data_IF_843112146925
#
_entry.id   IF_843112146925
#
_cell.length_a   1.000
_cell.length_b   1.000
_cell.length_c   1.000
_cell.angle_alpha   90.00
_cell.angle_beta   90.00
_cell.angle_gamma   90.00
#
_symmetry.space_group_name_H-M   'P 1'
#
loop_
_entity.id
_entity.type
_entity.pdbx_description
1 polymer ?
#
# COMPACT_ATOMS: atom_id res chain seq x y z
N UNK A 1 9.69 16.18 13.81
CA UNK A 1 11.00 15.81 14.27
C UNK A 1 11.43 14.42 14.13
N UNK A 2 12.07 13.62 13.38
CA UNK A 2 12.27 12.65 14.16
C UNK A 2 12.31 11.72 15.23
N UNK A 3 11.91 10.09 15.03
CA UNK A 3 11.89 9.54 16.13
C UNK A 3 13.17 9.54 16.69
N UNK A 4 12.54 9.24 18.02
CA UNK A 4 13.80 9.38 19.07
C UNK A 4 13.73 7.78 19.41
N UNK A 5 14.50 7.18 20.01
CA UNK A 5 14.71 5.82 21.23
C UNK A 5 13.44 6.19 22.16
N UNK A 6 12.95 4.93 22.11
CA UNK A 6 11.99 5.16 23.58
C UNK A 6 12.76 5.09 24.85
N UNK A 7 12.18 5.24 26.11
CA UNK A 7 12.51 5.36 27.33
C UNK A 7 12.46 4.12 28.14
N UNK A 8 13.63 4.27 28.64
CA UNK A 8 13.95 2.41 28.98
C UNK A 8 12.67 2.16 30.64
N UNK A 9 12.07 1.48 30.49
CA UNK A 9 11.29 0.97 31.55
C UNK A 9 11.65 -0.14 32.39
N UNK A 10 11.23 0.25 33.69
CA UNK A 10 11.43 -1.40 34.58
C UNK A 10 10.18 -2.03 34.72
N UNK A 11 10.24 -3.35 34.97
CA UNK A 11 9.26 -4.22 35.25
C UNK A 11 8.47 -4.77 33.68
N UNK A 12 7.01 -4.91 34.04
CA UNK A 12 6.73 -5.00 32.78
C UNK A 12 5.28 -4.00 32.48
N UNK A 13 5.32 -4.46 31.15
CA UNK A 13 4.16 -3.18 30.30
C UNK A 13 3.48 -4.03 29.79
N UNK A 14 2.23 -3.76 30.02
CA UNK A 14 0.90 -4.47 29.67
C UNK A 14 0.84 -4.29 27.88
N UNK A 15 1.09 -4.94 27.40
CA UNK A 15 0.90 -5.14 25.74
C UNK A 15 -0.54 -6.24 25.55
N UNK A 16 -1.40 -6.38 26.33
CA UNK A 16 -2.72 -7.20 25.80
C UNK A 16 -4.17 -6.49 24.97
N UNK A 17 -3.49 -4.97 24.63
CA UNK A 17 -4.58 -4.36 24.09
C UNK A 17 -3.74 -3.31 22.97
N UNK A 18 -4.75 -3.27 21.50
CA UNK A 18 -4.07 -2.31 21.02
C UNK A 18 -3.56 -0.58 21.53
N UNK A 19 -3.07 -0.46 21.27
CA UNK A 19 -2.31 0.97 21.72
C UNK A 19 -2.87 2.13 20.55
N UNK A 20 -2.80 3.61 20.62
CA UNK A 20 -3.59 4.41 19.66
C UNK A 20 -3.09 3.95 18.61
N UNK A 21 -4.16 5.06 17.53
CA UNK A 21 -3.52 5.41 16.39
C UNK A 21 -3.11 6.61 16.01
N UNK A 22 -2.45 6.66 15.05
CA UNK A 22 -1.91 8.21 14.49
C UNK A 22 -3.21 8.96 14.31
N UNK A 23 -3.57 10.39 15.01
CA UNK A 23 -4.39 11.19 14.93
C UNK A 23 -4.62 11.22 12.96
N UNK A 24 -5.89 11.28 12.49
CA UNK A 24 -6.32 11.06 11.40
C UNK A 24 -7.65 11.55 11.43
N UNK A 25 -8.07 12.24 10.22
CA UNK A 25 -9.65 11.94 9.55
C UNK A 25 -10.06 11.17 9.70
N UNK A 26 -11.21 10.67 10.81
CA UNK A 26 -12.56 9.94 10.69
C UNK A 26 -12.86 9.54 9.39
N UNK A 27 -12.53 8.20 9.14
CA UNK A 27 -13.35 7.41 7.88
C UNK A 27 -12.53 8.23 6.71
N UNK A 28 -11.40 8.04 6.31
CA UNK A 28 -10.91 8.63 5.43
C UNK A 28 -10.73 7.71 4.09
N UNK A 29 -11.13 6.09 4.89
CA UNK A 29 -10.79 5.26 3.44
C UNK A 29 -11.63 4.71 3.18
N UNK A 30 -13.06 4.60 3.31
CA UNK A 30 -14.25 3.96 2.39
C UNK A 30 -15.63 5.30 2.92
N UNK A 31 -15.74 6.02 1.31
CA UNK A 31 -16.94 6.54 1.14
C UNK A 31 -18.19 6.09 1.09
N UNK A 32 -18.79 5.01 0.50
CA UNK A 32 -19.73 4.25 0.66
C UNK A 32 -20.21 3.13 1.86
N UNK A 33 -21.54 2.93 2.17
CA UNK A 33 -21.78 2.19 2.99
C UNK A 33 -21.44 1.04 2.71
N UNK A 34 -21.71 0.06 1.22
CA UNK A 34 -21.43 -1.08 0.86
C UNK A 34 -20.10 -1.00 0.94
N UNK A 35 -18.96 -0.46 1.01
CA UNK A 35 -17.25 -0.84 1.48
C UNK A 35 -17.13 -0.57 2.74
N UNK A 36 -17.76 0.31 3.90
CA UNK A 36 -17.93 0.22 5.27
C UNK A 36 -18.09 -1.17 5.83
N UNK A 37 -19.54 -1.85 5.39
CA UNK A 37 -20.15 -3.12 5.40
C UNK A 37 -19.13 -4.49 5.56
N UNK A 38 -18.49 -3.96 4.13
CA UNK A 38 -17.46 -5.41 3.74
C UNK A 38 -16.25 -5.02 4.44
N UNK A 39 -15.70 -4.12 4.69
CA UNK A 39 -13.87 -4.05 5.11
C UNK A 39 -14.12 -4.03 6.73
N UNK A 40 -15.33 -3.39 7.57
CA UNK A 40 -15.85 -3.59 8.79
C UNK A 40 -14.01 -3.01 9.62
N UNK A 41 -14.41 -1.53 9.23
CA UNK A 41 -12.83 -0.66 9.33
C UNK A 41 -13.61 -0.40 11.12
N UNK A 42 -12.00 -0.56 11.75
CA UNK A 42 -12.46 0.45 13.20
C UNK A 42 -11.15 1.38 12.88
N UNK A 43 -11.36 2.59 13.16
CA UNK A 43 -10.52 3.99 13.74
C UNK A 43 -10.09 4.11 14.63
N UNK A 44 -9.75 2.89 15.74
CA UNK A 44 -9.47 2.52 16.61
C UNK A 44 -9.87 4.09 17.75
N UNK A 45 -8.49 4.45 18.75
CA UNK A 45 -8.65 5.35 19.08
C UNK A 45 -7.50 6.46 18.58
N UNK A 46 -7.37 8.23 18.67
CA UNK A 46 -6.52 8.45 18.20
C UNK A 46 -5.63 8.98 19.45
N UNK A 47 -4.01 9.16 19.43
CA UNK A 47 -3.60 10.10 20.13
C UNK A 47 -2.21 9.97 19.63
N UNK A 48 -1.23 11.36 20.07
CA UNK A 48 0.05 11.20 19.33
C UNK A 48 1.37 10.43 19.50
N UNK A 49 0.81 9.60 20.98
CA UNK A 49 2.18 8.53 21.36
C UNK A 49 1.65 7.29 20.49
N UNK A 50 1.71 7.23 19.04
CA UNK A 50 1.41 6.32 18.30
C UNK A 50 2.20 5.50 17.80
N UNK A 51 3.28 5.95 17.84
CA UNK A 51 4.39 4.79 17.88
C UNK A 51 4.31 3.23 18.04
N UNK A 52 3.47 2.36 17.82
CA UNK A 52 3.24 1.22 18.19
C UNK A 52 3.90 -0.28 17.24
N UNK A 53 3.80 -1.33 17.90
CA UNK A 53 4.32 -2.80 16.92
C UNK A 53 3.36 -3.54 17.58
N UNK A 54 2.54 -4.61 16.60
CA UNK A 54 1.63 -5.55 17.33
C UNK A 54 2.77 -7.06 16.80
N UNK A 55 2.67 -7.48 17.83
CA UNK A 55 3.54 -9.24 17.04
C UNK A 55 2.88 -10.41 17.77
N UNK A 56 2.66 -11.47 16.37
CA UNK A 56 1.67 -12.31 16.36
C UNK A 56 3.21 -13.73 16.35
N UNK A 57 3.29 -14.70 17.04
CA UNK A 57 4.45 -15.77 17.56
C UNK A 57 3.62 -16.86 18.09
N UNK A 58 4.30 -17.68 17.77
CA UNK A 58 4.31 -19.04 18.46
C UNK A 58 5.16 -19.36 19.27
N UNK A 59 5.74 -18.76 19.40
CA UNK A 59 7.35 -19.27 21.13
C UNK A 59 7.93 -17.92 21.35
N UNK A 60 8.33 -17.89 22.45
CA UNK A 60 9.05 -16.39 22.77
C UNK A 60 10.59 -17.33 23.04
N UNK A 61 11.33 -16.50 22.75
CA UNK A 61 12.95 -17.19 23.00
C UNK A 61 12.98 -18.45 22.89
N UNK A 62 12.23 -19.14 21.95
CA UNK A 62 12.62 -19.99 21.84
C UNK A 62 13.95 -20.64 20.65
N UNK A 63 14.43 -19.81 19.93
CA UNK A 63 15.59 -20.29 19.57
C UNK A 63 15.27 -20.57 17.92
N UNK A 64 14.37 -20.34 17.76
CA UNK A 64 13.64 -21.48 15.86
C UNK A 64 14.14 -20.66 14.53
N UNK A 65 14.24 -19.31 14.90
CA UNK A 65 14.38 -18.63 13.67
C UNK A 65 13.61 -18.59 12.70
N UNK A 66 12.45 -17.94 13.20
CA UNK A 66 10.68 -18.11 12.30
C UNK A 66 11.60 -16.81 11.18
N UNK A 67 11.11 -16.72 10.19
CA UNK A 67 10.62 -15.58 9.17
C UNK A 67 9.76 -14.97 9.74
N UNK A 68 10.35 -13.50 9.54
CA UNK A 68 9.31 -12.28 10.26
C UNK A 68 8.71 -11.72 8.89
N UNK A 69 7.66 -11.15 8.89
CA UNK A 69 6.97 -10.61 8.10
C UNK A 69 6.26 -9.14 8.51
N UNK A 70 6.81 -8.33 8.21
CA UNK A 70 6.67 -7.17 8.67
C UNK A 70 5.60 -6.38 7.83
N UNK A 71 3.81 -6.53 8.25
CA UNK A 71 2.91 -5.27 7.51
C UNK A 71 3.14 -3.98 7.74
N UNK A 72 2.66 -2.95 6.10
CA UNK A 72 2.99 -2.35 6.33
C UNK A 72 1.11 -1.45 5.74
N UNK A 73 0.68 -0.91 6.46
CA UNK A 73 -0.83 -0.78 6.46
C UNK A 73 -1.14 0.80 5.55
N UNK A 74 -2.24 0.30 4.97
CA UNK A 74 -2.73 0.94 3.23
C UNK A 74 -2.96 2.66 3.98
N UNK A 75 -4.07 2.86 3.72
CA UNK A 75 -4.98 4.61 3.34
C UNK A 75 -3.94 5.46 3.32
N UNK A 76 -3.09 5.27 1.99
CA UNK A 76 -2.02 6.41 1.30
C UNK A 76 -1.06 6.72 2.51
N UNK A 77 -1.03 7.64 2.66
CA UNK A 77 0.08 8.53 3.97
C UNK A 77 -1.00 9.29 4.70
N UNK A 78 -1.91 9.34 4.97
CA UNK A 78 -3.03 10.06 5.28
C UNK A 78 -3.85 9.54 6.33
N UNK A 79 -3.66 7.91 6.03
CA UNK A 79 -5.06 7.75 7.16
C UNK A 79 -4.34 6.00 7.34
N UNK A 80 -4.94 5.49 8.21
CA UNK A 80 -4.87 3.98 8.50
C UNK A 80 -4.26 3.52 9.85
N UNK A 81 -4.29 2.29 10.24
CA UNK A 81 -3.14 1.47 10.97
C UNK A 81 -3.03 0.16 10.74
N UNK A 82 -1.76 -0.54 11.55
CA UNK A 82 -1.49 -1.69 12.18
C UNK A 82 -2.80 -2.51 12.05
N UNK A 83 -3.82 -2.26 12.56
CA UNK A 83 -5.11 -2.68 13.36
C UNK A 83 -6.62 -2.66 12.86
N UNK A 84 -6.62 -1.79 12.09
CA UNK A 84 -8.09 -1.35 11.60
C UNK A 84 -8.77 -2.08 10.85
N UNK A 85 -8.22 -3.45 10.10
CA UNK A 85 -9.03 -4.44 9.26
C UNK A 85 -8.72 -5.63 10.09
N UNK A 86 -9.85 -6.38 10.30
CA UNK A 86 -9.79 -7.98 10.82
C UNK A 86 -9.03 -9.15 9.78
N UNK A 87 -8.95 -8.78 8.76
CA UNK A 87 -8.28 -8.59 7.48
C UNK A 87 -6.57 -8.86 8.01
N UNK A 88 -6.06 -7.59 8.86
CA UNK A 88 -4.76 -7.54 9.51
C UNK A 88 -4.40 -8.61 10.83
N UNK A 89 -5.36 -8.97 11.16
CA UNK A 89 -4.42 -9.82 12.13
C UNK A 89 -3.76 -10.95 12.25
N UNK A 90 -2.50 -10.81 12.44
CA UNK A 90 -1.51 -11.99 12.48
C UNK A 90 -1.61 -13.46 12.85
N UNK A 91 -2.49 -14.08 13.61
CA UNK A 91 -2.64 -14.83 14.53
C UNK A 91 -2.78 -16.10 13.28
N UNK A 92 -3.84 -16.31 12.18
CA UNK A 92 -3.61 -17.18 11.13
C UNK A 92 -2.81 -17.41 10.43
N UNK A 93 -2.55 -16.34 9.80
CA UNK A 93 -0.64 -16.10 8.86
C UNK A 93 0.52 -17.26 10.26
N UNK A 94 0.69 -16.57 11.37
CA UNK A 94 1.86 -16.83 12.07
C UNK A 94 1.33 -18.01 12.42
N UNK A 95 0.65 -18.65 12.42
CA UNK A 95 0.31 -20.22 13.23
C UNK A 95 0.48 -20.99 11.81
N UNK A 96 -0.28 -21.06 10.70
CA UNK A 96 -0.22 -21.68 9.67
C UNK A 96 1.66 -21.93 9.07
N UNK A 97 1.79 -20.78 8.98
CA UNK A 97 3.39 -20.92 8.77
C UNK A 97 4.42 -20.59 9.53
N UNK A 98 4.12 -21.08 10.80
CA UNK A 98 5.33 -20.92 12.14
C UNK A 98 6.49 -19.99 11.33
N UNK A 99 5.54 -18.52 11.39
CA UNK A 99 5.95 -16.95 10.98
C UNK A 99 5.97 -16.21 12.48
N UNK A 100 7.00 -15.06 12.44
CA UNK A 100 6.26 -13.77 13.36
C UNK A 100 5.71 -12.28 12.29
N UNK A 101 4.75 -12.53 12.59
CA UNK A 101 3.78 -11.35 11.89
C UNK A 101 3.99 -10.00 12.45
N UNK A 102 4.15 -9.09 12.42
CA UNK A 102 4.72 -7.89 12.54
C UNK A 102 3.63 -6.85 12.06
N UNK A 103 2.22 -5.68 12.89
CA UNK A 103 2.17 -4.70 12.19
C UNK A 103 2.33 -3.56 13.31
N UNK A 104 2.52 -2.58 12.62
CA UNK A 104 2.92 -0.83 13.29
C UNK A 104 2.10 -0.26 12.76
N UNK A 105 2.27 0.88 13.84
CA UNK A 105 1.49 2.29 13.19
C UNK A 105 2.64 3.51 13.44
N UNK A 106 2.90 4.26 12.13
CA UNK A 106 3.56 5.42 11.97
C UNK A 106 3.10 6.70 12.14
N UNK A 107 3.91 7.59 12.11
CA UNK A 107 3.15 9.03 11.88
C UNK A 107 2.56 9.03 10.46
N UNK A 108 1.14 9.55 10.15
CA UNK A 108 0.91 10.41 8.89
C UNK A 108 0.41 11.36 9.01
N UNK A 109 0.26 11.67 7.68
CA UNK A 109 -0.46 13.07 7.20
C UNK A 109 0.79 14.35 7.67
N UNK A 110 -0.14 15.46 7.94
CA UNK A 110 0.65 16.70 8.75
C UNK A 110 1.67 16.47 9.76
N UNK A 111 1.03 15.76 10.39
CA UNK A 111 2.26 14.71 11.63
C UNK A 111 3.15 14.22 11.28
N UNK A 112 3.06 12.96 10.12
CA UNK A 112 4.48 12.36 9.48
C UNK A 112 5.23 13.06 8.08
N UNK A 113 4.05 14.01 7.70
CA UNK A 113 5.16 14.52 6.40
C UNK A 113 4.72 15.96 5.77
N UNK A 114 4.75 16.86 7.04
CA UNK A 114 4.91 18.27 6.58
C UNK A 114 6.09 18.85 6.65
N UNK A 115 6.36 19.90 5.37
CA UNK A 115 7.73 19.92 4.83
C UNK A 115 8.20 21.20 5.56
N UNK A 116 8.58 21.39 6.80
CA UNK A 116 9.33 22.46 7.53
C UNK A 116 10.51 22.20 7.33
N UNK A 117 11.55 21.78 6.36
CA UNK A 117 12.98 21.99 6.33
C UNK A 117 13.38 22.95 5.77
N UNK A 118 12.82 24.03 4.84
CA UNK A 118 13.10 25.65 4.77
C UNK A 118 13.32 26.37 6.20
N UNK A 119 12.56 26.05 7.49
CA UNK A 119 13.21 26.49 8.52
C UNK A 119 14.03 26.13 9.28
N UNK A 120 14.85 24.70 9.13
CA UNK A 120 16.39 24.58 9.33
C UNK A 120 16.01 23.56 11.06
N UNK A 121 17.11 23.58 11.93
CA UNK A 121 17.31 23.91 13.28
C UNK A 121 16.42 22.09 12.93
N UNK A 122 15.93 21.75 14.32
CA UNK A 122 14.73 20.54 14.83
C UNK A 122 14.32 20.64 13.32
N UNK A 123 13.39 21.31 12.62
CA UNK A 123 12.79 20.64 11.43
C UNK A 123 13.53 20.69 10.21
N UNK A 124 14.65 19.99 9.95
CA UNK A 124 15.32 19.97 8.79
C UNK A 124 15.03 18.57 7.98
N UNK A 125 14.83 17.53 8.77
CA UNK A 125 14.21 16.50 8.49
C UNK A 125 12.61 16.38 8.47
N UNK A 126 11.90 16.96 9.09
CA UNK A 126 10.67 17.02 9.13
C UNK A 126 9.00 16.47 7.85
N UNK A 127 9.99 16.90 6.74
CA UNK A 127 8.79 16.08 5.64
C UNK A 127 8.86 14.78 5.20
N UNK A 128 9.89 13.94 5.63
CA UNK A 128 10.03 12.55 5.98
C UNK A 128 9.90 11.41 7.20
N UNK A 129 9.17 12.49 8.19
CA UNK A 129 9.61 11.95 9.76
C UNK A 129 8.76 10.40 9.73
N UNK A 130 7.61 10.66 8.87
CA UNK A 130 6.94 9.65 9.07
C UNK A 130 7.38 8.23 8.41
N UNK A 131 8.54 8.53 7.35
CA UNK A 131 9.26 7.44 6.39
C UNK A 131 9.97 7.13 7.73
N UNK A 132 10.64 8.00 8.45
CA UNK A 132 11.80 7.65 9.82
C UNK A 132 11.01 6.92 10.68
N UNK A 133 9.81 7.11 11.01
CA UNK A 133 9.68 5.66 11.78
C UNK A 133 9.03 4.76 11.24
N UNK A 134 8.84 4.32 9.78
CA UNK A 134 9.04 2.98 9.19
C UNK A 134 10.24 2.21 9.18
N UNK A 135 11.62 3.27 9.33
CA UNK A 135 13.12 2.89 9.33
C UNK A 135 13.09 2.44 10.96
N UNK A 136 12.46 3.55 11.74
CA UNK A 136 12.92 3.07 13.62
C UNK A 136 12.12 1.79 13.90
N UNK A 137 10.83 1.42 13.48
CA UNK A 137 10.40 0.19 14.09
C UNK A 137 10.73 -0.97 13.04
N UNK A 138 11.46 -1.25 12.17
CA UNK A 138 12.26 -1.94 11.15
C UNK A 138 13.38 -2.30 12.02
N UNK A 139 14.04 -0.88 12.86
CA UNK A 139 15.50 -1.52 13.59
C UNK A 139 15.26 -2.04 15.32
N UNK A 140 13.87 -1.56 15.58
CA UNK A 140 13.66 -2.39 16.59
C UNK A 140 13.15 -3.56 16.46
N UNK A 141 12.82 -4.08 15.27
CA UNK A 141 12.29 -5.44 14.77
C UNK A 141 13.31 -6.19 14.86
N UNK A 142 14.87 -5.32 13.96
CA UNK A 142 15.88 -6.20 14.00
C UNK A 142 16.82 -6.25 15.12
N UNK A 143 16.87 -5.76 16.29
CA UNK A 143 17.42 -5.40 17.55
C UNK A 143 16.53 -6.47 18.54
N UNK A 144 15.22 -6.79 18.16
CA UNK A 144 14.14 -7.85 19.41
C UNK A 144 13.86 -8.82 18.84
N UNK A 145 13.47 -8.56 17.76
CA UNK A 145 12.79 -10.17 17.00
C UNK A 145 12.83 -11.68 17.42
N UNK A 146 14.02 -11.74 17.39
CA UNK A 146 15.08 -13.02 18.46
C UNK A 146 14.03 -13.32 19.89
N UNK A 147 13.71 -12.52 20.64
CA UNK A 147 12.72 -12.26 21.95
C UNK A 147 11.37 -13.17 21.40
N UNK A 148 11.13 -12.90 20.04
CA UNK A 148 9.75 -13.34 19.78
C UNK A 148 9.94 -14.75 19.00
N UNK A 149 11.61 -15.34 19.15
CA UNK A 149 11.58 -16.28 18.03
C UNK A 149 11.78 -16.28 16.67
N UNK A 150 11.49 -14.52 16.35
CA UNK A 150 12.14 -14.30 14.77
C UNK A 150 13.60 -14.67 14.52
N UNK A 151 13.78 -14.60 13.38
CA UNK A 151 15.17 -14.20 12.81
C UNK A 151 15.94 -12.57 12.10
N UNK A 152 16.39 -11.93 12.82
CA UNK A 152 16.28 -10.74 11.79
C UNK A 152 16.83 -10.39 10.65
N UNK A 153 17.92 -11.46 10.61
CA UNK A 153 19.04 -12.00 9.27
C UNK A 153 17.37 -12.19 8.24
N UNK A 154 15.90 -12.49 8.63
CA UNK A 154 15.20 -12.91 7.56
C UNK A 154 13.94 -12.23 7.80
N UNK A 155 13.94 -10.84 7.11
CA UNK A 155 13.01 -10.01 7.36
C UNK A 155 12.22 -9.54 5.88
N UNK A 156 11.08 -9.57 5.43
CA UNK A 156 10.13 -9.68 4.82
C UNK A 156 8.75 -8.75 5.04
N UNK A 157 9.22 -7.39 4.14
CA UNK A 157 7.92 -6.29 4.82
C UNK A 157 7.34 -6.69 3.32
N UNK A 158 6.06 -6.47 3.79
CA UNK A 158 4.80 -6.64 2.46
C UNK A 158 3.42 -4.99 3.18
N UNK A 159 3.05 -5.02 2.03
CA UNK A 159 1.91 -4.32 2.55
C UNK A 159 1.02 -3.88 1.09
N UNK A 160 0.17 -3.03 1.13
CA UNK A 160 -1.13 -2.71 0.53
C UNK A 160 -1.62 -1.29 0.12
N UNK A 161 -1.88 -1.29 -1.07
CA UNK A 161 -2.26 0.44 -1.32
C UNK A 161 -0.61 1.39 -0.91
N UNK A 162 -0.84 2.41 -0.53
CA UNK A 162 -0.15 3.21 0.66
C UNK A 162 0.72 2.78 1.31
N UNK A 163 0.31 1.33 1.94
CA UNK A 163 1.66 0.29 2.18
C UNK A 163 2.37 -0.64 1.34
N UNK A 164 1.80 -0.64 0.19
CA UNK A 164 3.05 -1.06 -1.03
C UNK A 164 3.59 0.43 -1.79
N UNK A 165 3.35 1.65 -1.57
CA UNK A 165 3.98 2.58 -1.43
C UNK A 165 5.47 2.53 -0.12
N UNK A 166 5.01 2.40 0.96
CA UNK A 166 5.71 2.50 2.00
C UNK A 166 7.07 1.19 1.50
N UNK A 167 6.17 0.32 1.54
CA UNK A 167 7.56 -0.98 0.78
C UNK A 167 8.28 -0.54 -0.43
N UNK A 168 7.90 0.32 -1.68
CA UNK A 168 8.40 1.22 -2.50
C UNK A 168 9.38 1.75 -1.96
N UNK A 169 9.05 2.84 -0.99
CA UNK A 169 9.99 4.13 -1.10
C UNK A 169 10.97 3.74 0.10
N UNK A 170 10.59 2.59 0.82
CA UNK A 170 11.56 1.63 1.84
C UNK A 170 12.86 1.09 1.10
N UNK A 171 12.68 0.78 -0.01
CA UNK A 171 13.76 -0.05 -0.74
C UNK A 171 14.44 1.08 -1.80
N UNK A 172 14.00 2.17 -1.54
CA UNK A 172 14.59 3.48 -2.23
C UNK A 172 15.19 4.49 -1.08
N UNK A 173 15.25 4.26 0.20
CA UNK A 173 15.80 4.20 1.19
C UNK A 173 16.89 4.02 1.82
N UNK A 174 18.62 4.64 2.19
CA UNK A 174 19.85 4.49 2.72
C UNK A 174 19.58 3.74 3.69
N UNK A 175 18.86 4.56 4.71
CA UNK A 175 18.72 4.27 6.04
C UNK A 175 17.86 3.21 6.22
N UNK A 176 17.18 2.22 5.35
CA UNK A 176 16.16 0.88 6.18
C UNK A 176 17.11 -0.61 5.18
N UNK A 177 18.47 0.13 4.61
CA UNK A 177 19.13 -1.00 4.03
C UNK A 177 19.90 -1.39 4.82
N UNK A 178 19.85 -3.26 4.77
CA UNK A 178 19.61 -4.30 5.42
C UNK A 178 18.98 -4.43 6.47
N UNK A 179 17.70 -3.59 6.70
CA UNK A 179 16.52 -4.42 7.63
C UNK A 179 15.51 -5.12 7.11
N UNK A 180 15.62 -5.03 6.10
CA UNK A 180 14.98 -6.63 5.63
C UNK A 180 15.43 -7.06 4.18
N UNK A 181 15.36 -8.18 3.91
CA UNK A 181 16.03 -9.04 2.77
C UNK A 181 14.61 -9.53 1.59
N UNK A 182 13.39 -8.94 1.91
CA UNK A 182 12.17 -9.70 1.02
C UNK A 182 11.49 -8.52 0.83
N UNK A 183 10.71 -7.78 -0.61
CA UNK A 183 9.72 -7.04 0.08
C UNK A 183 8.49 -7.80 -1.37
N UNK A 184 7.17 -7.56 -0.57
CA UNK A 184 6.22 -7.91 -1.58
C UNK A 184 5.05 -6.38 -1.12
N UNK A 185 5.00 -6.12 -2.49
CA UNK A 185 4.33 -4.64 -3.23
C UNK A 185 3.44 -5.11 -3.76
N UNK A 186 2.06 -4.53 -2.78
CA UNK A 186 0.13 -4.93 -2.94
C UNK A 186 -0.07 -3.88 -3.59
N UNK A 187 -0.82 -4.09 -4.49
CA UNK A 187 -1.21 -2.23 -5.03
C UNK A 187 -0.70 -1.22 -4.96
N UNK A 188 0.31 -1.48 -4.93
CA UNK A 188 1.18 0.17 -4.36
C UNK A 188 2.66 0.24 -5.04
N UNK A 189 2.62 0.38 -6.31
CA UNK A 189 3.97 0.52 -6.56
C UNK A 189 4.01 1.70 -6.93
N UNK A 190 5.59 1.99 -6.73
CA UNK A 190 5.68 3.58 -6.01
C UNK A 190 6.92 4.44 -6.58
N UNK A 191 7.64 4.66 -8.00
CA UNK A 191 8.97 4.65 -8.44
C UNK A 191 8.94 6.30 -8.42
N UNK A 192 7.91 7.29 -8.36
CA UNK A 192 8.00 8.19 -7.86
C UNK A 192 7.35 8.86 -7.17
N UNK A 193 8.32 10.19 -6.07
CA UNK A 193 7.08 10.67 -5.16
C UNK A 193 7.80 12.44 -5.29
N UNK A 194 6.50 13.00 -4.04
CA UNK A 194 6.70 14.32 -4.63
C UNK A 194 8.20 15.21 -4.30
N UNK A 195 8.19 15.92 -4.95
CA UNK A 195 9.48 17.30 -5.63
C UNK A 195 9.36 18.35 -3.79
N UNK A 196 10.34 18.20 -3.20
CA UNK A 196 10.85 19.51 -2.23
C UNK A 196 9.68 20.46 -2.69
N UNK A 197 9.96 20.83 -3.76
CA UNK A 197 9.44 22.47 -4.17
C UNK A 197 7.87 22.50 -3.82
N UNK A 198 7.02 21.12 -3.99
CA UNK A 198 5.67 21.13 -3.70
C UNK A 198 5.67 20.69 -2.19
N UNK A 199 6.38 20.24 -1.59
CA UNK A 199 6.02 20.01 -0.10
C UNK A 199 5.72 21.13 0.50
N UNK A 200 7.18 22.15 0.36
CA UNK A 200 7.65 23.28 1.04
C UNK A 200 6.26 24.20 0.40
N UNK A 201 5.73 24.06 -0.60
CA UNK A 201 4.38 25.00 -1.01
C UNK A 201 3.10 24.56 0.01
N UNK A 202 3.13 23.36 0.00
CA UNK A 202 1.87 23.28 0.93
C UNK A 202 2.22 23.35 2.79
N UNK A 203 3.44 22.74 2.98
CA UNK A 203 3.85 23.84 4.37
C UNK A 203 3.72 25.54 4.65
N UNK A 204 4.11 26.13 3.52
CA UNK A 204 3.54 27.47 3.21
C UNK A 204 2.07 28.30 3.31
N UNK A 205 1.85 27.12 2.82
CA UNK A 205 0.03 27.09 2.73
C UNK A 205 -0.48 26.70 4.44
N UNK A 206 -0.27 25.70 4.78
CA UNK A 206 -0.31 25.22 6.02
C UNK A 206 -0.07 26.56 7.19
N UNK A 207 0.88 27.22 7.18
CA UNK A 207 1.56 28.04 8.27
C UNK A 207 0.45 29.13 7.99
N UNK A 208 0.17 30.03 6.41
CA UNK A 208 -0.63 30.95 6.56
C UNK A 208 -1.98 30.39 7.07
N UNK A 209 -2.56 29.20 6.51
CA UNK A 209 -3.80 28.75 7.41
C UNK A 209 -3.97 29.04 8.57
N UNK A 210 -2.87 28.85 9.63
CA UNK A 210 -3.06 28.70 11.17
C UNK A 210 -2.32 30.26 11.31
N UNK A 211 -2.48 31.32 10.24
CA UNK A 211 -1.39 32.79 10.80
C UNK A 211 -0.43 32.32 11.80
N UNK A 212 0.35 31.79 11.69
CA UNK A 212 1.92 30.93 11.86
C UNK A 212 2.86 31.90 11.26
N UNK A 213 3.48 32.84 11.44
CA UNK A 213 4.64 33.28 11.05
C UNK A 213 6.09 32.39 11.56
N UNK A 214 7.31 33.01 10.40
CA UNK A 214 8.60 31.42 10.47
C UNK A 214 8.77 31.96 11.62
N UNK A 215 8.94 32.93 12.34
CA UNK A 215 9.48 33.21 13.76
C UNK A 215 8.87 32.85 14.73
N UNK A 216 7.53 32.17 14.86
CA UNK A 216 6.64 31.29 15.46
C UNK A 216 6.23 30.03 15.00
N UNK A 217 7.21 29.44 14.17
CA UNK A 217 6.94 27.64 14.12
C UNK A 217 6.38 26.75 14.98
N UNK A 218 7.30 27.05 16.16
CA UNK A 218 7.12 26.42 16.94
C UNK A 218 5.93 26.42 17.84
N UNK A 219 4.95 27.30 17.47
CA UNK A 219 3.48 27.08 17.77
C UNK A 219 3.09 25.81 16.95
N UNK A 220 3.58 25.19 16.20
CA UNK A 220 2.57 24.18 16.04
C UNK A 220 2.97 22.79 16.73
N UNK A 221 3.61 22.91 17.64
CA UNK A 221 3.83 21.85 18.58
C UNK A 221 2.82 22.10 19.63
N UNK A 222 1.79 22.99 19.53
CA UNK A 222 0.99 23.08 20.76
C UNK A 222 -0.59 22.97 20.13
N UNK A 223 -0.61 23.39 19.16
CA UNK A 223 -1.27 23.50 18.27
C UNK A 223 -2.46 22.05 18.51
N UNK A 224 -3.91 22.20 18.43
CA UNK A 224 -4.65 20.43 18.95
C UNK A 224 -4.64 20.13 16.74
N UNK A 225 -4.31 18.21 17.29
CA UNK A 225 -3.94 17.71 16.16
C UNK A 225 -5.11 18.16 14.85
N UNK A 226 -6.34 18.41 15.36
CA UNK A 226 -7.77 18.13 14.58
C UNK A 226 -7.65 19.78 13.71
N UNK A 227 -7.26 20.87 14.78
CA UNK A 227 -7.16 22.07 13.70
C UNK A 227 -5.88 21.70 12.58
N UNK A 228 -5.15 21.38 13.24
CA UNK A 228 -3.49 21.15 12.57
C UNK A 228 -3.70 20.17 10.90
N UNK A 229 -4.30 19.32 11.54
CA UNK A 229 -5.32 18.20 9.99
C UNK A 229 -6.01 19.09 9.59
N UNK A 230 -6.89 19.91 9.90
CA UNK A 230 -7.95 20.38 8.37
C UNK A 230 -6.86 21.74 8.19
N UNK A 231 -6.24 22.27 8.71
CA UNK A 231 -5.42 23.30 8.08
C UNK A 231 -4.49 22.65 6.82
N UNK A 232 -3.90 21.58 7.39
CA UNK A 232 -2.93 20.83 6.33
C UNK A 232 -3.77 20.32 4.81
N UNK A 233 -4.79 19.52 5.03
CA UNK A 233 -5.80 19.61 3.99
C UNK A 233 -6.00 20.42 3.64
N UNK A 234 -6.76 21.80 3.72
CA UNK A 234 -7.06 22.70 3.12
C UNK A 234 -5.78 23.26 2.43
N UNK A 235 -4.72 23.08 2.90
CA UNK A 235 -3.02 23.69 2.14
C UNK A 235 -3.38 22.37 1.01
N UNK A 236 -2.97 21.46 1.37
CA UNK A 236 -2.97 20.07 -0.18
C UNK A 236 -4.06 20.62 -1.34
N UNK A 237 -5.86 21.12 -0.40
CA UNK A 237 -6.45 21.59 -1.58
C UNK A 237 -6.29 22.58 -2.61
N UNK A 238 -5.58 23.71 -1.97
CA UNK A 238 -5.19 25.28 -2.26
C UNK A 238 -4.50 24.99 -3.41
N UNK A 239 -3.10 24.28 -3.03
CA UNK A 239 -1.99 24.18 -3.50
C UNK A 239 -2.20 23.14 -4.95
N UNK A 240 -3.20 22.13 -5.05
CA UNK A 240 -3.13 21.39 -5.98
C UNK A 240 -4.37 22.39 -6.97
N UNK A 241 -5.04 23.08 -6.55
CA UNK A 241 -5.27 23.82 -7.50
C UNK A 241 -4.79 25.08 -8.27
N UNK A 242 -3.72 25.30 -7.40
CA UNK A 242 -2.94 26.58 -8.31
C UNK A 242 -1.51 25.21 -9.07
N UNK A 243 -1.61 24.75 -9.32
CA UNK A 243 -0.59 23.39 -9.72
C UNK A 243 -1.26 23.08 -11.09
N UNK A 244 -2.24 22.85 -10.71
CA UNK A 244 -3.70 22.13 -11.95
C UNK A 244 -3.61 23.64 -12.88
N UNK A 245 -3.21 24.67 -12.43
CA UNK A 245 -3.69 26.29 -13.93
C UNK A 245 -2.33 26.44 -14.14
N UNK A 246 -0.97 25.95 -13.30
CA UNK A 246 0.01 26.16 -14.08
C UNK A 246 0.49 24.70 -14.87
N UNK A 247 -0.63 24.05 -15.20
CA UNK A 247 -0.51 22.50 -16.20
C UNK A 247 0.19 21.17 -15.98
N UNK A 248 -0.04 21.20 -13.97
CA UNK A 248 0.79 20.04 -13.28
C UNK A 248 -0.34 19.22 -12.69
N UNK A 249 -0.49 18.45 -13.49
CA UNK A 249 -1.64 17.31 -13.32
C UNK A 249 -1.28 15.91 -12.24
N UNK A 250 -1.16 16.09 -11.46
CA UNK A 250 -0.60 15.41 -10.53
C UNK A 250 -1.29 14.95 -9.69
N UNK A 251 -1.47 13.37 -9.13
CA UNK A 251 -2.40 12.38 -7.65
C UNK A 251 -0.98 13.08 -6.46
N UNK A 252 0.16 12.97 -7.10
CA UNK A 252 1.02 13.06 -6.25
C UNK A 252 0.81 14.29 -4.91
N UNK A 253 -0.02 15.04 -4.97
CA UNK A 253 -0.72 16.31 -4.29
C UNK A 253 -1.06 15.81 -3.05
N UNK A 254 -0.38 15.31 -2.01
CA UNK A 254 -1.25 14.92 -0.75
C UNK A 254 0.63 14.71 0.16
N UNK A 255 -0.27 14.28 1.15
CA UNK A 255 0.69 13.56 1.80
C UNK A 255 1.13 12.44 1.48
N UNK A 256 3.02 12.27 1.95
CA UNK A 256 3.37 11.32 1.56
C UNK A 256 4.90 11.45 1.39
N UNK A 257 6.13 10.87 1.03
CA UNK A 257 7.79 10.36 0.87
C UNK A 257 8.10 11.53 -0.27
N UNK A 258 8.77 12.65 0.35
CA UNK A 258 9.47 13.78 -0.43
C UNK A 258 10.49 13.53 -1.20
N UNK A 259 11.04 13.59 -2.26
CA UNK A 259 12.48 13.84 -2.36
C UNK A 259 13.10 14.84 -1.80
N UNK A 260 14.09 14.77 -0.48
CA UNK A 260 14.75 15.57 -0.07
C UNK A 260 16.28 15.96 0.64
N UNK A 261 16.89 15.03 -0.50
CA UNK A 261 18.25 14.80 -1.07
C UNK A 261 18.99 14.31 0.58
N UNK A 262 18.18 13.77 0.74
CA UNK A 262 19.12 13.11 2.88
C UNK A 262 18.39 11.90 3.06
N UNK A 263 16.95 11.69 3.10
CA UNK A 263 16.11 11.23 3.86
C UNK A 263 15.81 9.44 2.77
N UNK A 264 15.36 10.49 1.25
CA UNK A 264 15.10 10.02 0.27
C UNK A 264 15.66 10.68 -1.07
N UNK A 265 17.06 10.91 -1.41
CA UNK A 265 18.15 11.31 -1.83
C UNK A 265 17.33 11.76 -3.41
N UNK A 266 16.85 10.69 -4.07
CA UNK A 266 15.97 10.68 -5.21
C UNK A 266 15.13 10.01 -5.22
N UNK A 267 14.39 10.33 -6.76
CA UNK A 267 13.17 9.27 -6.78
C UNK A 267 13.46 7.42 -6.75
N UNK A 268 12.39 6.99 -6.17
CA UNK A 268 12.59 5.65 -6.28
C UNK A 268 13.25 4.99 -7.34
N UNK A 269 12.75 5.11 -8.34
CA UNK A 269 13.23 4.70 -9.39
C UNK A 269 14.44 4.89 -9.96
N UNK A 270 15.33 5.76 -9.54
CA UNK A 270 16.91 6.12 -9.39
C UNK A 270 17.45 5.28 -8.46
N UNK A 271 16.86 4.87 -7.54
CA UNK A 271 17.68 4.16 -6.15
C UNK A 271 17.62 2.36 -6.48
N UNK A 272 17.60 1.92 -7.76
CA UNK A 272 18.13 1.03 -8.17
C UNK A 272 19.29 -0.37 -7.69
N UNK A 273 20.12 0.28 -6.92
CA UNK A 273 21.29 -0.19 -6.43
C UNK A 273 21.16 -0.64 -5.24
N UNK A 274 20.15 -0.09 -4.53
CA UNK A 274 19.63 -0.18 -3.12
C UNK A 274 19.10 -1.82 -2.50
N UNK A 275 18.30 -1.97 -3.59
CA UNK A 275 17.26 -2.83 -3.67
C UNK A 275 17.66 -4.28 -4.61
N UNK A 276 18.68 -3.70 -5.06
CA UNK A 276 18.91 -4.87 -6.69
C UNK A 276 18.88 -6.22 -6.29
N UNK A 277 19.64 -6.57 -4.74
CA UNK A 277 19.67 -7.85 -4.77
C UNK A 277 18.60 -8.40 -3.51
N UNK A 278 17.71 -7.86 -3.55
CA UNK A 278 16.14 -8.25 -2.80
C UNK A 278 14.80 -8.55 -3.68
N UNK A 279 14.25 -10.09 -3.39
CA UNK A 279 13.65 -10.64 -4.63
C UNK A 279 12.46 -9.57 -3.72
N UNK A 280 11.55 -9.68 -4.87
CA UNK A 280 9.99 -9.00 -5.25
C UNK A 280 9.60 -9.73 -5.58
N UNK A 281 7.77 -9.49 -4.66
CA UNK A 281 7.11 -9.89 -5.20
C UNK A 281 5.80 -9.04 -5.62
N UNK A 282 4.79 -8.54 -6.47
CA UNK A 282 4.39 -7.45 -6.96
C UNK A 282 2.95 -7.89 -7.51
N UNK A 283 2.10 -7.14 -7.22
CA UNK A 283 1.10 -7.44 -7.66
C UNK A 283 -0.14 -6.31 -7.48
N UNK A 284 -1.24 -6.46 -7.69
CA UNK A 284 -2.83 -5.86 -8.03
C UNK A 284 -4.13 -6.83 -8.41
N UNK A 285 -4.99 -5.72 -7.35
CA UNK A 285 -6.32 -6.75 -7.66
C UNK A 285 -7.19 -6.83 -9.55
N UNK A 286 -7.61 -7.08 -9.68
CA UNK A 286 -8.09 -6.74 -11.08
C UNK A 286 -8.80 -5.59 -11.26
N UNK A 287 -10.18 -5.15 -10.61
CA UNK A 287 -10.63 -4.17 -10.19
C UNK A 287 -10.22 -3.15 -9.35
N UNK A 288 -9.93 -3.05 -8.54
CA UNK A 288 -8.79 -2.42 -7.35
C UNK A 288 -10.26 -1.11 -6.91
N UNK A 289 -10.54 0.32 -7.10
CA UNK A 289 -11.50 0.90 -7.27
C UNK A 289 -12.52 0.49 -8.57
N UNK A 290 -13.53 0.00 -7.95
CA UNK A 290 -14.89 -0.16 -9.03
C UNK A 290 -15.89 0.77 -8.69
N UNK A 291 -16.19 1.66 -9.54
CA UNK A 291 -16.35 2.78 -9.50
C UNK A 291 -18.37 2.63 -10.17
N UNK A 292 -18.73 1.35 -10.36
CA UNK A 292 -19.89 0.88 -9.99
C UNK A 292 -20.41 0.69 -8.67
N UNK A 293 -19.35 0.59 -7.51
CA UNK A 293 -19.76 0.41 -6.25
C UNK A 293 -20.03 1.36 -5.52
N UNK A 294 -19.40 2.99 -5.86
CA UNK A 294 -19.67 4.67 -5.16
C UNK A 294 -21.10 4.71 -6.77
N UNK A 295 -20.99 4.53 -7.86
CA UNK A 295 -21.93 5.21 -8.57
C UNK A 295 -22.77 3.58 -9.23
N UNK A 296 -24.02 3.69 -8.28
CA UNK A 296 -24.99 2.63 -8.29
C UNK A 296 -25.50 2.41 -9.95
N UNK A 297 -25.98 3.32 -10.92
CA UNK A 297 -26.65 3.46 -11.86
C UNK A 297 -25.42 2.54 -12.83
N UNK A 298 -24.17 2.46 -12.67
CA UNK A 298 -23.68 1.80 -13.65
C UNK A 298 -23.51 0.30 -13.22
N UNK A 299 -23.90 -0.38 -12.48
CA UNK A 299 -24.11 -1.66 -11.76
C UNK A 299 -25.49 -1.88 -13.16
N UNK A 300 -24.85 -3.07 -13.72
CA UNK A 300 -25.41 -3.27 -14.96
C UNK A 300 -25.32 -2.74 -15.88
N UNK A 301 -24.39 -1.96 -16.01
CA UNK A 301 -24.60 -0.42 -17.50
C UNK A 301 -24.58 -1.62 -18.98
N UNK A 302 -25.23 -0.45 -19.38
CA UNK A 302 -25.49 -1.20 -20.68
C UNK A 302 -24.01 -0.45 -21.86
N UNK A 303 -23.64 -1.16 -23.17
CA UNK A 303 -22.50 -1.11 -23.68
C UNK A 303 -22.69 0.58 -24.09
N UNK A 304 -23.71 1.44 -24.64
CA UNK A 304 -23.84 3.01 -24.57
C UNK A 304 -23.36 3.48 -23.68
N UNK A 305 -23.87 3.47 -21.83
CA UNK A 305 -23.10 3.80 -20.93
C UNK A 305 -22.05 3.62 -20.61
N UNK A 306 -21.53 2.68 -20.64
CA UNK A 306 -19.90 2.62 -20.14
C UNK A 306 -18.96 3.09 -22.00
N UNK A 307 -19.06 3.09 -22.83
CA UNK A 307 -19.08 3.61 -23.98
C UNK A 307 -18.86 5.73 -23.50
N UNK A 308 -19.70 5.85 -22.99
CA UNK A 308 -19.64 7.46 -22.60
C UNK A 308 -19.27 7.70 -21.64
N UNK A 309 -19.27 6.68 -20.55
CA UNK A 309 -18.46 7.31 -19.13
C UNK A 309 -16.55 7.08 -19.76
N UNK A 310 -16.57 5.91 -20.32
CA UNK A 310 -14.67 5.85 -21.33
C UNK A 310 -14.62 6.79 -22.27
N UNK A 311 -15.45 7.77 -22.97
CA UNK A 311 -15.56 8.91 -23.54
C UNK A 311 -14.58 9.71 -23.10
N UNK A 312 -15.27 10.31 -21.55
CA UNK A 312 -14.95 11.11 -20.51
C UNK A 312 -12.73 11.00 -20.65
N UNK A 313 -12.37 9.84 -20.44
CA UNK A 313 -11.52 9.52 -20.74
C UNK A 313 -10.14 9.44 -21.70
N UNK A 314 -10.54 8.98 -22.74
CA UNK A 314 -10.09 7.86 -24.03
C UNK A 314 -10.32 8.53 -25.18
N UNK A 315 -11.57 9.77 -25.11
CA UNK A 315 -12.00 10.70 -26.19
C UNK A 315 -12.33 9.60 -27.65
N UNK A 316 -11.93 9.96 -28.27
CA UNK A 316 -12.00 9.36 -29.83
C UNK A 316 -11.15 8.11 -30.03
N UNK A 317 -10.18 7.51 -28.98
CA UNK A 317 -9.74 6.59 -28.58
C UNK A 317 -10.88 4.93 -28.40
N UNK A 318 -12.19 5.41 -27.72
CA UNK A 318 -12.81 4.90 -26.88
C UNK A 318 -13.05 3.62 -27.52
N UNK A 319 -13.04 3.58 -28.88
CA UNK A 319 -13.82 2.05 -29.33
C UNK A 319 -12.55 1.67 -29.12
N UNK A 320 -11.14 2.10 -29.58
CA UNK A 320 -9.89 1.31 -29.65
C UNK A 320 -9.75 0.47 -28.16
N UNK A 321 -10.39 0.98 -27.04
CA UNK A 321 -10.15 0.66 -25.55
C UNK A 321 -10.75 -0.90 -25.84
N UNK A 322 -11.83 -0.67 -26.03
CA UNK A 322 -12.82 -1.38 -25.97
C UNK A 322 -13.04 -2.70 -26.56
N UNK A 323 -11.95 -2.49 -28.20
CA UNK A 323 -11.85 -3.77 -29.28
C UNK A 323 -10.88 -4.24 -28.39
N UNK A 324 -9.59 -4.00 -27.46
CA UNK A 324 -8.22 -3.99 -26.76
C UNK A 324 -8.93 -4.74 -25.68
N UNK A 325 -9.78 -4.10 -25.26
CA UNK A 325 -9.90 -5.01 -23.66
C UNK A 325 -10.88 -6.25 -23.63
N UNK A 326 -11.86 -6.63 -25.20
CA UNK A 326 -12.76 -7.36 -25.42
C UNK A 326 -11.73 -8.72 -25.93
N UNK A 327 -10.42 -8.04 -26.71
CA UNK A 327 -9.50 -9.33 -26.89
C UNK A 327 -9.01 -10.21 -25.82
N UNK A 328 -8.45 -9.09 -24.41
CA UNK A 328 -7.95 -10.05 -23.54
C UNK A 328 -8.89 -10.02 -22.46
N UNK A 329 -9.69 -9.96 -22.27
CA UNK A 329 -11.14 -9.83 -21.77
C UNK A 329 -12.63 -10.71 -22.46
N UNK A 330 -12.08 -11.85 -23.15
CA UNK A 330 -13.48 -12.15 -23.80
C UNK A 330 -14.98 -11.90 -23.82
N UNK A 331 -14.91 -12.90 -21.75
CA UNK A 331 -16.31 -12.51 -21.59
C UNK A 331 -16.75 -11.27 -20.41
N UNK A 332 -15.58 -10.60 -20.60
CA UNK A 332 -16.02 -9.09 -20.01
C UNK A 332 -17.63 -8.51 -20.50
N UNK A 333 -17.94 -7.80 -19.65
CA UNK A 333 -19.33 -7.29 -19.60
C UNK A 333 -18.74 -5.79 -19.54
N UNK A 334 -19.98 -4.77 -20.05
CA UNK A 334 -19.81 -2.94 -20.26
C UNK A 334 -19.01 -2.86 -18.42
N UNK A 335 -19.99 -3.24 -17.52
CA UNK A 335 -19.58 -3.10 -16.22
C UNK A 335 -18.10 -3.48 -15.61
N UNK A 336 -17.57 -4.58 -16.28
CA UNK A 336 -16.21 -5.05 -16.30
C UNK A 336 -14.78 -3.79 -16.98
N UNK A 337 -15.30 -3.32 -17.93
CA UNK A 337 -14.53 -1.96 -18.71
C UNK A 337 -14.67 -1.10 -18.29
N UNK A 338 -15.72 -1.04 -17.02
CA UNK A 338 -15.48 0.38 -16.26
C UNK A 338 -14.63 0.16 -15.27
N UNK A 339 -14.83 -1.33 -14.31
CA UNK A 339 -14.11 -1.48 -12.99
C UNK A 339 -13.13 -1.79 -12.99
N UNK A 340 -12.72 -1.64 -14.00
CA UNK A 340 -10.90 -2.38 -14.83
C UNK A 340 -10.12 -1.48 -14.12
N UNK A 341 -9.17 -1.73 -13.41
CA UNK A 341 -7.78 -0.62 -12.54
C UNK A 341 -6.96 -0.84 -13.63
N UNK A 342 -7.32 0.82 -13.90
CA UNK A 342 -6.29 1.60 -14.75
C UNK A 342 -5.21 2.24 -14.05
N UNK A 343 -5.09 2.26 -12.98
CA UNK A 343 -3.84 3.19 -12.36
C UNK A 343 -3.09 2.09 -11.06
N UNK A 344 -3.58 1.13 -10.53
CA UNK A 344 -1.84 0.07 -9.96
C UNK A 344 -1.43 -0.91 -11.01
N UNK A 345 -2.33 -1.10 -12.12
CA UNK A 345 -1.84 -2.28 -12.67
C UNK A 345 -0.85 -1.64 -13.93
N UNK A 346 -0.81 -0.19 -14.56
CA UNK A 346 0.22 0.08 -15.03
C UNK A 346 1.31 0.32 -14.05
N UNK A 347 1.20 0.85 -12.91
CA UNK A 347 2.50 0.82 -12.23
C UNK A 347 3.13 -0.20 -11.60
N UNK A 348 2.39 -1.28 -11.20
CA UNK A 348 3.01 -2.47 -11.07
C UNK A 348 4.03 -3.26 -12.16
N UNK A 349 3.33 -3.55 -13.40
CA UNK A 349 4.01 -3.54 -14.57
C UNK A 349 5.51 -2.66 -14.29
N UNK A 350 5.33 -1.26 -14.38
CA UNK A 350 6.01 -0.50 -15.20
C UNK A 350 7.75 -0.85 -13.46
N UNK A 351 7.04 -1.22 -12.59
CA UNK A 351 8.08 -1.75 -11.22
C UNK A 351 8.56 -2.91 -11.44
N UNK A 352 8.04 -4.09 -11.99
CA UNK A 352 8.01 -5.40 -12.07
C UNK A 352 9.25 -5.25 -13.54
N UNK A 353 8.75 -4.31 -14.82
CA UNK A 353 9.88 -4.20 -15.61
C UNK A 353 11.54 -3.49 -15.18
N UNK A 354 11.21 -2.62 -13.70
CA UNK A 354 12.80 -1.78 -13.77
C UNK A 354 13.32 -3.03 -13.04
N UNK A 355 12.34 -3.41 -11.91
CA UNK A 355 13.71 -4.68 -11.05
C UNK A 355 13.95 -5.80 -11.69
N UNK A 356 13.01 -6.06 -12.86
CA UNK A 356 13.55 -7.49 -14.05
C UNK A 356 14.62 -7.05 -15.01
N UNK A 357 14.98 -6.06 -15.29
CA UNK A 357 16.29 -5.14 -15.98
C UNK A 357 17.42 -5.13 -15.19
N UNK A 358 17.09 -4.88 -13.60
CA UNK A 358 18.58 -5.19 -12.96
C UNK A 358 19.60 -6.44 -12.82
N UNK A 359 18.78 -7.87 -13.35
CA UNK A 359 19.13 -9.11 -13.48
C UNK A 359 19.58 -9.15 -12.25
N UNK A 360 19.29 -8.88 -11.36
CA UNK A 360 19.83 -9.38 -10.17
C UNK A 360 18.78 -10.70 -9.08
N UNK A 361 17.93 -9.95 -8.09
CA UNK A 361 17.28 -10.74 -7.65
C UNK A 361 15.63 -10.87 -8.09
N UNK A 362 15.30 -12.17 -7.82
CA UNK A 362 13.96 -12.08 -8.59
C UNK A 362 13.15 -11.22 -8.43
N UNK A 363 11.52 -11.13 -9.20
CA UNK A 363 10.64 -10.86 -9.10
C UNK A 363 9.91 -11.40 -9.72
N UNK A 364 9.03 -11.44 -8.92
CA UNK A 364 7.38 -12.35 -9.27
C UNK A 364 6.17 -11.23 -8.91
N UNK A 365 5.57 -11.67 -10.37
CA UNK A 365 4.31 -11.06 -11.12
C UNK A 365 2.87 -11.24 -10.19
N UNK A 366 1.58 -11.07 -9.99
CA UNK A 366 0.55 -11.36 -9.68
C UNK A 366 -0.49 -10.86 -10.00
N UNK A 367 -1.73 -11.11 -10.37
CA UNK A 367 -3.30 -10.09 -10.10
C UNK A 367 -4.27 -11.46 -9.80
N UNK A 368 -4.75 -10.83 -8.75
CA UNK A 368 -5.79 -11.17 -7.79
C UNK A 368 -7.48 -10.53 -8.61
N UNK A 369 -7.39 -12.08 -9.49
CA UNK A 369 -8.90 -11.89 -10.18
C UNK A 369 -10.45 -12.46 -9.42
N UNK A 370 -9.96 -13.08 -8.07
CA UNK A 370 -11.21 -13.93 -7.90
C UNK A 370 -12.02 -12.24 -7.22
N UNK A 371 -14.00 -12.87 -7.41
CA UNK A 371 -14.82 -12.01 -6.94
C UNK A 371 -14.90 -12.29 -6.02
N UNK A 372 -15.95 -11.25 -5.03
CA UNK A 372 -16.64 -11.65 -4.08
C UNK A 372 -17.59 -11.81 -4.42
N UNK A 373 -18.60 -12.70 -3.65
CA UNK A 373 -20.31 -13.00 -3.60
C UNK A 373 -21.22 -12.33 -3.19
N UNK A 374 -20.45 -11.32 -2.03
CA UNK A 374 -21.28 -10.87 -1.39
C UNK A 374 -21.76 -9.61 -1.73
N UNK A 375 -23.09 -9.01 -1.37
CA UNK A 375 -24.09 -8.22 -2.36
C UNK A 375 -24.07 -8.57 -3.46
N UNK A 376 -24.39 -9.58 -3.90
CA UNK A 376 -24.70 -10.05 -5.09
C UNK A 376 -23.49 -9.59 -6.08
N UNK A 377 -22.38 -9.82 -5.76
CA UNK A 377 -21.11 -9.44 -6.54
C UNK A 377 -20.49 -8.01 -6.29
N UNK A 378 -20.98 -7.30 -6.45
CA UNK A 378 -21.01 -5.64 -6.58
C UNK A 378 -19.67 -5.35 -6.40
N UNK A 379 -19.09 -5.90 -4.86
CA UNK A 379 -17.51 -5.63 -4.62
C UNK A 379 -16.68 -6.30 -5.71
N UNK A 380 -16.64 -7.21 -6.94
CA UNK A 380 -15.61 -7.60 -7.42
C UNK A 380 -14.52 -8.29 -6.86
N UNK A 381 -13.68 -8.10 -7.60
CA UNK A 381 -12.24 -7.90 -6.81
C UNK A 381 -11.30 -6.97 -6.58
N UNK A 382 -12.11 -6.22 -5.75
CA UNK A 382 -11.97 -4.68 -4.98
C UNK A 382 -10.69 -4.78 -4.26
N UNK A 383 -10.49 -3.43 -4.47
CA UNK A 383 -9.26 -3.03 -3.68
C UNK A 383 -9.13 -3.66 -2.31
N UNK A 384 -7.65 -3.94 -1.56
CA UNK A 384 -7.59 -4.56 -0.37
C UNK A 384 -8.67 -6.03 0.02
N UNK A 385 -9.22 -6.22 -1.24
CA UNK A 385 -9.26 -7.73 -0.81
C UNK A 385 -8.78 -8.86 -1.01
N UNK A 386 -7.98 -8.68 -1.42
CA UNK A 386 -6.76 -9.99 -1.23
C UNK A 386 -5.89 -10.29 0.13
N UNK A 387 -5.61 -9.33 0.59
CA UNK A 387 -5.21 -9.01 2.30
C UNK A 387 -6.18 -10.11 3.30
N UNK A 388 -7.29 -10.10 3.57
CA UNK A 388 -8.19 -11.70 3.53
C UNK A 388 -7.37 -12.80 3.56
N UNK A 389 -6.71 -12.98 2.35
CA UNK A 389 -6.55 -14.14 1.74
C UNK A 389 -4.78 -14.29 2.09
N UNK A 390 -4.28 -13.06 2.00
CA UNK A 390 -2.74 -13.74 2.38
C UNK A 390 -2.91 -13.36 3.78
N UNK A 391 -3.38 -13.09 4.64
CA UNK A 391 -3.63 -13.33 5.68
C UNK A 391 -4.25 -14.34 6.41
N UNK A 392 -4.61 -15.30 5.62
CA UNK A 392 -5.73 -16.08 5.83
C UNK A 392 -7.04 -16.47 6.71
N UNK A 393 -7.71 -14.93 6.81
CA UNK A 393 -8.26 -14.46 7.37
C UNK A 393 -9.93 -14.61 6.73
N UNK A 394 -9.72 -15.64 6.39
CA UNK A 394 -11.52 -15.17 5.16
C UNK A 394 -12.57 -15.21 6.13
N UNK A 395 -12.69 -16.40 7.15
CA UNK A 395 -13.46 -16.65 8.55
C UNK A 395 -13.81 -14.71 9.12
N UNK A 396 -13.28 -14.59 9.47
CA UNK A 396 -12.54 -13.16 10.54
C UNK A 396 -13.59 -12.12 9.44
N UNK A 397 -13.21 -12.02 7.88
CA UNK A 397 -13.41 -11.19 6.55
C UNK A 397 -14.84 -11.84 5.66
N UNK A 398 -15.67 -12.34 7.14
CA UNK A 398 -17.01 -13.26 5.65
C UNK A 398 -17.87 -11.89 5.47
N UNK A 399 -17.83 -10.54 6.06
CA UNK A 399 -18.81 -9.35 5.00
C UNK A 399 -17.68 -9.29 3.97
N UNK A 400 -17.11 -9.50 3.39
CA UNK A 400 -15.96 -9.13 2.19
C UNK A 400 -16.16 -10.37 1.52
N UNK A 401 -15.79 -11.57 1.76
CA UNK A 401 -15.36 -12.83 0.97
C UNK A 401 -16.26 -13.93 1.08
N UNK A 402 -17.42 -13.34 1.68
CA UNK A 402 -18.38 -14.40 1.40
C UNK A 402 -18.54 -15.72 3.03
N UNK A 403 -17.29 -15.95 3.49
CA UNK A 403 -16.79 -16.84 3.75
C UNK A 403 -16.71 -18.32 3.86
N UNK A 404 -16.90 -18.49 1.81
CA UNK A 404 -16.99 -19.88 1.50
C UNK A 404 -15.89 -20.36 1.47
N UNK A 405 -16.19 -21.67 0.78
CA UNK A 405 -15.17 -22.81 1.13
C UNK A 405 -14.20 -22.65 -0.54
N UNK A 406 -14.62 -21.94 -1.34
CA UNK A 406 -13.85 -21.72 -2.50
C UNK A 406 -12.93 -20.54 -1.84
N UNK A 407 -13.17 -19.45 -1.28
CA UNK A 407 -12.47 -18.22 -0.46
C UNK A 407 -11.06 -19.33 0.44
N UNK A 408 -12.29 -20.02 1.14
CA UNK A 408 -10.85 -20.19 2.23
C UNK A 408 -9.51 -21.44 1.51
N UNK A 409 -9.98 -22.36 0.12
CA UNK A 409 -9.22 -22.97 -0.81
C UNK A 409 -8.02 -21.81 -1.28
N UNK A 410 -8.55 -21.13 -1.57
CA UNK A 410 -7.63 -19.93 -2.22
C UNK A 410 -7.23 -19.36 -1.04
N UNK A 411 -7.31 -18.79 -0.13
CA UNK A 411 -6.21 -18.20 0.78
C UNK A 411 -5.29 -19.20 1.39
N UNK A 412 -5.49 -20.71 1.46
CA UNK A 412 -4.88 -21.33 1.63
C UNK A 412 -3.87 -21.62 0.48
N UNK A 413 -3.59 -21.42 -0.17
CA UNK A 413 -2.72 -21.70 -1.76
C UNK A 413 -1.83 -20.10 -1.45
N UNK A 414 -2.52 -19.08 -1.35
CA UNK A 414 -2.01 -17.43 -0.97
C UNK A 414 -0.86 -17.22 0.06
N UNK A 415 -1.60 -17.64 0.80
CA UNK A 415 -1.18 -17.28 2.03
C UNK A 415 0.11 -18.08 2.40
N UNK A 416 0.54 -19.76 2.13
CA UNK A 416 1.06 -20.66 1.66
C UNK A 416 2.26 -20.00 0.80
N UNK A 417 1.90 -19.47 -0.47
CA UNK A 417 3.00 -18.53 -1.33
C UNK A 417 3.83 -17.35 -0.50
N UNK A 418 3.00 -16.50 0.19
CA UNK A 418 3.11 -15.60 1.03
C UNK A 418 4.68 -16.00 2.26
N UNK A 419 4.38 -17.17 3.37
CA UNK A 419 4.78 -17.46 3.46
C UNK A 419 5.97 -17.99 3.23
N UNK A 420 6.10 -18.79 1.88
CA UNK A 420 7.00 -19.45 0.96
C UNK A 420 7.97 -18.30 0.58
N UNK A 421 7.18 -17.61 0.26
CA UNK A 421 8.54 -16.56 0.05
C UNK A 421 9.11 -15.89 0.94
N UNK A 422 8.25 -15.49 2.02
CA UNK A 422 9.32 -14.70 3.13
C UNK A 422 10.30 -16.03 3.61
N UNK A 423 10.19 -17.13 4.14
CA UNK A 423 11.17 -18.19 4.08
C UNK A 423 12.28 -17.89 2.92
N UNK A 424 12.26 -17.90 1.93
CA UNK A 424 13.04 -18.53 0.71
C UNK A 424 13.37 -17.27 -0.29
N UNK A 425 12.07 -16.24 -0.33
CA UNK A 425 12.29 -15.28 -1.54
C UNK A 425 11.56 -16.12 -3.16
N UNK A 426 11.19 -17.71 -2.77
CA UNK A 426 10.30 -18.15 -4.10
C UNK A 426 8.50 -18.48 -3.73
N UNK A 427 7.91 -18.18 -3.94
CA UNK A 427 6.42 -18.06 -3.70
C UNK A 427 6.06 -19.38 -4.43
N UNK A 428 6.77 -20.33 -4.65
CA UNK A 428 5.86 -21.66 -5.28
C UNK A 428 6.05 -22.78 -4.32
N UNK A 429 4.73 -22.98 -4.58
CA UNK A 429 4.25 -24.23 -3.65
C UNK A 429 3.04 -25.06 -3.98
N UNK A 430 2.93 -26.08 -3.52
CA UNK A 430 2.06 -27.05 -4.27
C UNK A 430 0.59 -26.80 -3.92
N UNK A 431 -0.26 -27.17 -5.34
CA UNK A 431 -1.15 -26.75 -5.26
C UNK A 431 -1.83 -25.06 -6.47
N UNK A 432 -0.68 -24.79 -6.58
CA UNK A 432 -0.38 -23.53 -7.42
C UNK A 432 0.67 -23.95 -8.66
N UNK A 433 0.25 -23.41 -9.97
CA UNK A 433 0.96 -23.58 -11.19
C UNK A 433 2.43 -23.31 -10.74
N UNK A 434 3.63 -23.50 -11.42
CA UNK A 434 4.92 -23.04 -11.16
C UNK A 434 4.83 -21.44 -11.64
N UNK A 435 5.21 -21.00 -10.72
CA UNK A 435 5.43 -19.67 -10.81
C UNK A 435 6.86 -19.09 -11.38
N UNK A 436 6.87 -18.73 -12.56
CA UNK A 436 8.21 -18.11 -13.04
C UNK A 436 9.11 -16.98 -12.76
N UNK A 437 9.76 -16.70 -12.29
CA UNK A 437 10.39 -15.09 -12.12
C UNK A 437 9.13 -14.24 -13.24
N UNK A 438 9.30 -13.05 -13.59
CA UNK A 438 8.80 -12.10 -14.01
C UNK A 438 10.21 -11.60 -14.91
N UNK A 439 9.90 -11.97 -16.02
CA UNK A 439 11.14 -10.84 -17.34
C UNK A 439 10.15 -10.13 -18.66
N UNK A 440 10.52 -8.89 -18.86
CA UNK A 440 10.03 -8.00 -19.51
C UNK A 440 9.17 -8.78 -21.10
N UNK A 441 10.09 -9.68 -21.20
CA UNK A 441 9.65 -10.58 -22.65
C UNK A 441 8.74 -11.26 -22.51
N UNK A 442 8.78 -12.06 -21.39
CA UNK A 442 7.66 -13.29 -21.20
C UNK A 442 6.25 -12.63 -20.54
N UNK A 443 6.51 -11.95 -19.25
CA UNK A 443 5.57 -11.09 -18.72
C UNK A 443 4.73 -11.99 -17.71
N UNK A 444 5.29 -13.03 -17.08
CA UNK A 444 5.14 -13.80 -17.06
C UNK A 444 4.23 -13.89 -15.51
N UNK A 445 2.81 -13.90 -15.02
CA UNK A 445 1.70 -13.23 -14.18
C UNK A 445 1.10 -14.16 -13.92
N UNK A 446 1.13 -14.96 -11.92
CA UNK A 446 0.39 -15.83 -11.53
C UNK A 446 -1.32 -14.87 -11.45
N UNK A 447 -1.96 -15.41 -11.78
CA UNK A 447 -3.73 -14.99 -12.12
C UNK A 447 -4.32 -15.89 -10.65
N UNK A 448 -4.79 -14.81 -9.40
CA UNK A 448 -5.25 -15.97 -8.48
C UNK A 448 -6.65 -15.87 -8.85
N UNK A 449 -7.65 -16.76 -8.63
CA UNK A 449 -8.59 -16.87 -8.72
C UNK A 449 -9.17 -18.81 -8.27
N UNK A 450 -10.50 -18.70 -8.14
CA UNK A 450 -10.89 -20.16 -8.39
C UNK A 450 -10.27 -20.94 -8.62
N UNK A 451 -9.59 -20.99 -10.05
CA UNK A 451 -8.44 -21.74 -10.81
C UNK A 451 -7.38 -20.51 -11.00
N UNK A 452 -6.39 -20.98 -10.47
CA UNK A 452 -5.41 -20.01 -10.53
C UNK A 452 -4.43 -20.63 -11.81
N UNK A 453 -4.08 -19.78 -12.42
CA UNK A 453 -3.02 -19.75 -14.09
C UNK A 453 -2.46 -18.88 -14.05
N UNK A 454 -1.07 -19.26 -14.41
CA UNK A 454 -0.15 -18.14 -15.65
C UNK A 454 -0.21 -17.62 -16.76
N UNK A 455 -0.30 -16.62 -16.59
CA UNK A 455 -0.40 -15.75 -18.20
C UNK A 455 1.01 -15.44 -18.63
N UNK A 456 0.84 -15.70 -19.73
CA UNK A 456 2.36 -14.68 -20.22
C UNK A 456 1.54 -13.48 -20.85
N UNK A 457 2.13 -11.74 -20.78
CA UNK A 457 2.00 -10.73 -21.25
C UNK A 457 0.39 -10.55 -21.50
N UNK A 458 -0.48 -11.22 -21.14
CA UNK A 458 -2.13 -10.93 -21.41
C UNK A 458 -2.45 -9.85 -21.56
N UNK A 459 -2.37 -8.77 -20.58
CA UNK A 459 -2.72 -7.33 -20.46
C UNK A 459 -1.59 -6.38 -21.54
N UNK A 460 -0.52 -6.72 -21.93
CA UNK A 460 0.42 -6.03 -22.81
C UNK A 460 -0.01 -4.79 -23.35
N UNK A 461 -0.77 -5.39 -24.15
CA UNK A 461 -1.21 -4.33 -25.48
C UNK A 461 -1.99 -3.24 -24.54
N UNK A 462 -3.41 -3.49 -24.06
CA UNK A 462 -4.13 -2.76 -23.01
C UNK A 462 -3.28 -1.66 -21.64
N UNK A 463 -2.29 -2.68 -21.45
CA UNK A 463 -1.33 -1.38 -20.26
C UNK A 463 -1.15 -0.57 -21.66
N UNK A 464 -0.41 -0.60 -22.18
CA UNK A 464 0.28 -0.08 -23.56
C UNK A 464 -0.50 1.23 -23.95
N UNK A 465 -1.83 1.12 -24.06
CA UNK A 465 -2.59 1.62 -24.60
C UNK A 465 -3.31 2.42 -23.62
N UNK A 466 -3.48 2.03 -22.17
CA UNK A 466 -3.55 2.84 -21.19
C UNK A 466 -2.96 3.70 -20.71
N UNK A 467 -1.40 3.39 -20.90
CA UNK A 467 -0.34 4.33 -20.16
C UNK A 467 -0.14 5.53 -21.17
N UNK A 468 -0.82 5.72 -22.62
CA UNK A 468 -0.84 6.70 -23.26
C UNK A 468 -1.87 8.21 -22.93
N UNK A 469 -2.49 7.68 -21.39
CA UNK A 469 -3.71 8.71 -21.69
C UNK A 469 -3.55 9.08 -19.57
N UNK A 470 -2.99 9.98 -19.31
CA UNK A 470 -2.58 10.43 -18.31
C UNK A 470 -3.58 10.33 -17.49
N UNK A 471 -3.65 9.54 -15.80
CA UNK A 471 -4.74 9.87 -14.89
C UNK A 471 -4.86 11.49 -14.52
N UNK A 472 -5.95 11.73 -15.11
CA UNK A 472 -6.91 12.63 -14.52
C UNK A 472 -7.40 11.99 -13.68
N UNK A 473 -7.22 12.60 -12.09
CA UNK A 473 -7.30 12.45 -10.64
C UNK A 473 -9.25 12.64 -10.82
N UNK A 474 -9.48 11.13 -10.06
CA UNK A 474 -11.53 11.19 -9.69
C UNK A 474 -11.70 12.13 -8.58
#
# INVERSE_FOLDING_TARGET
MPPVAPDQWDGIRSSRAYGPTCPQTERMGWQSDEQAFAFNWDDGFPGEDCLRVNIWTQGLKDGKKRPVMVWLHGGGYAAGSGQELPSYDGAALSKKGDVVVVTLNHRLNVLGFLDLSAYGGKYAQSVNVGLLDLVAALRWVNENIENFGGDPSNVTIFGQSGGGGKVSTLLATPSAKGLFQKAIVQSGSMQRTMESKYSQRIAAATLEELSIKAEEIDKLQTIPYKTLLAAGEKAIANVRKEAEKEGIHSFIFGWGPTVDGNILPQQPEKQAELSKDIPMMIGTTLHEFCISTYVPELRNATLDQAKEMLKAKYGEKTDNYIEIFKKVYPAATPQDMIDFDVTFRPAAIEQGNWKAAQHAAPVYMYQFAWESPVMDGILRSTHCMEIAFVFDNIARCASMTGGGKDAQALADKMSSAWIQFARTGNPNVEGLPTWEPYTVEKGATMIFNNQSEIKYNQDKELMQFISKFPMRGF
#
